data_IF_732003051526
#
_entry.id   IF_732003051526
#
_cell.length_a   1.000
_cell.length_b   1.000
_cell.length_c   1.000
_cell.angle_alpha   90.00
_cell.angle_beta   90.00
_cell.angle_gamma   90.00
#
_symmetry.space_group_name_H-M   'P 1'
#
loop_
_entity.id
_entity.type
_entity.pdbx_description
1 polymer ?
#
# COMPACT_ATOMS: atom_id res chain seq x y z
N UNK A 1 8.93 19.36 -8.92
CA UNK A 1 8.59 18.42 -7.58
C UNK A 1 9.89 17.18 -7.50
N UNK A 2 10.79 17.27 -8.39
CA UNK A 2 12.02 16.24 -8.33
C UNK A 2 13.15 16.78 -7.83
N UNK A 3 13.59 18.01 -7.04
CA UNK A 3 14.58 18.65 -6.60
C UNK A 3 14.66 18.48 -5.36
N UNK A 4 13.65 18.02 -4.68
CA UNK A 4 13.80 18.16 -3.07
C UNK A 4 13.60 16.79 -2.58
N UNK A 5 13.35 15.59 -3.67
CA UNK A 5 13.34 13.95 -2.79
C UNK A 5 14.29 13.44 -3.57
N UNK A 6 15.29 13.88 -3.65
CA UNK A 6 16.63 12.98 -3.70
C UNK A 6 17.44 12.55 -1.85
N UNK A 7 17.57 11.57 -1.32
CA UNK A 7 17.68 10.47 -1.55
C UNK A 7 16.73 9.32 -1.34
N UNK A 8 15.32 10.19 -1.37
CA UNK A 8 13.88 8.82 -0.93
C UNK A 8 13.70 7.50 -1.35
N UNK A 9 13.85 8.10 -3.18
CA UNK A 9 13.36 7.12 -3.45
C UNK A 9 15.03 6.53 -4.65
N UNK A 10 15.02 5.07 -4.29
CA UNK A 10 16.47 4.53 -4.82
C UNK A 10 15.51 3.93 -6.62
N UNK A 11 16.59 4.11 -7.52
CA UNK A 11 16.40 3.33 -8.64
C UNK A 11 16.65 1.95 -9.48
N UNK A 12 16.87 1.71 -8.22
CA UNK A 12 17.89 -0.03 -8.11
C UNK A 12 16.93 -0.95 -8.54
N UNK A 13 15.85 -1.02 -9.18
CA UNK A 13 14.81 -1.81 -9.65
C UNK A 13 14.23 -2.79 -8.51
N UNK A 14 13.39 -3.54 -9.02
CA UNK A 14 12.74 -4.79 -7.86
C UNK A 14 13.07 -5.90 -8.63
N UNK A 15 13.41 -6.85 -7.88
CA UNK A 15 13.76 -8.56 -8.28
C UNK A 15 12.70 -9.42 -8.00
N UNK A 16 11.85 -10.42 -8.38
CA UNK A 16 11.15 -10.96 -8.36
C UNK A 16 11.68 -12.57 -8.60
N UNK A 17 11.92 -13.27 -7.42
CA UNK A 17 12.42 -14.89 -7.45
C UNK A 17 11.24 -15.82 -7.12
N UNK A 18 11.25 -16.69 -7.64
CA UNK A 18 10.66 -18.03 -7.74
C UNK A 18 11.73 -19.32 -6.73
N UNK A 19 11.31 -19.62 -6.01
CA UNK A 19 12.43 -20.94 -5.62
C UNK A 19 11.23 -22.27 -6.16
N UNK A 20 11.03 -22.54 -6.61
CA UNK A 20 9.85 -23.53 -7.09
C UNK A 20 10.65 -23.47 -8.89
N UNK A 21 10.31 -25.08 -9.14
CA UNK A 21 11.04 -25.43 -10.74
C UNK A 21 9.69 -25.68 -11.12
N UNK A 22 8.84 -25.31 -11.10
CA UNK A 22 7.62 -25.44 -11.99
C UNK A 22 7.18 -23.99 -12.71
N UNK A 23 7.59 -23.28 -13.71
CA UNK A 23 7.80 -22.48 -14.71
C UNK A 23 6.09 -22.15 -14.79
N UNK A 24 5.20 -23.28 -15.30
CA UNK A 24 3.85 -23.01 -15.78
C UNK A 24 2.80 -21.99 -15.34
N UNK A 25 2.91 -21.96 -13.66
CA UNK A 25 2.33 -21.16 -13.47
C UNK A 25 3.04 -19.53 -13.68
N UNK A 26 4.07 -19.34 -14.01
CA UNK A 26 4.65 -18.15 -14.40
C UNK A 26 4.94 -17.82 -15.53
N UNK A 27 4.60 -18.95 -16.65
CA UNK A 27 4.47 -18.55 -17.57
C UNK A 27 3.17 -17.56 -17.86
N UNK A 28 1.96 -17.68 -17.42
CA UNK A 28 0.70 -17.09 -17.57
C UNK A 28 1.00 -16.32 -16.85
N UNK A 29 1.44 -15.62 -15.76
CA UNK A 29 2.01 -14.18 -15.17
C UNK A 29 2.75 -13.20 -16.17
N UNK A 30 3.75 -13.93 -16.75
CA UNK A 30 4.70 -13.61 -17.38
C UNK A 30 3.67 -12.88 -19.07
N UNK A 31 2.73 -14.02 -19.58
CA UNK A 31 2.55 -13.47 -21.13
C UNK A 31 1.52 -12.43 -20.24
N UNK A 32 0.61 -12.51 -19.02
CA UNK A 32 -0.63 -11.48 -18.70
C UNK A 32 0.50 -10.03 -18.97
N UNK A 33 1.55 -10.00 -18.54
CA UNK A 33 2.66 -8.57 -18.34
C UNK A 33 3.05 -8.34 -19.49
N UNK A 34 3.29 -8.76 -20.81
CA UNK A 34 3.62 -9.08 -21.79
C UNK A 34 2.61 -8.50 -22.44
N UNK A 35 1.57 -8.88 -22.51
CA UNK A 35 0.10 -8.60 -23.32
C UNK A 35 -0.29 -7.22 -22.44
N UNK A 36 0.09 -6.46 -21.59
CA UNK A 36 0.03 -5.14 -21.18
C UNK A 36 1.29 -4.46 -20.93
N UNK A 37 1.80 -4.86 -21.98
CA UNK A 37 3.36 -3.76 -22.22
C UNK A 37 4.22 -3.78 -20.80
N UNK A 38 4.54 -4.68 -20.02
CA UNK A 38 4.85 -4.43 -19.09
C UNK A 38 6.62 -4.73 -19.50
N UNK A 39 7.12 -3.73 -19.18
CA UNK A 39 8.44 -4.14 -19.59
C UNK A 39 9.33 -5.08 -18.27
N UNK A 40 9.94 -6.37 -18.74
CA UNK A 40 10.32 -7.05 -17.79
C UNK A 40 10.90 -7.91 -18.60
N UNK A 41 12.11 -8.52 -17.36
CA UNK A 41 14.00 -9.16 -17.40
C UNK A 41 13.87 -10.65 -17.11
N UNK A 42 13.10 -11.37 -17.53
CA UNK A 42 13.60 -12.73 -17.34
C UNK A 42 15.28 -13.23 -17.08
N UNK A 43 15.43 -13.39 -15.45
CA UNK A 43 16.58 -13.56 -14.73
C UNK A 43 16.79 -15.38 -14.81
N UNK A 44 18.07 -15.71 -14.66
CA UNK A 44 18.40 -16.66 -14.67
C UNK A 44 19.46 -17.22 -13.08
N UNK A 45 19.48 -17.88 -12.46
CA UNK A 45 20.27 -18.28 -11.42
C UNK A 45 21.80 -17.58 -11.14
N UNK A 46 22.45 -17.35 -12.34
CA UNK A 46 23.46 -16.12 -12.27
C UNK A 46 23.66 -15.31 -12.31
N UNK A 47 22.64 -14.96 -12.83
CA UNK A 47 21.65 -13.12 -13.33
C UNK A 47 21.32 -12.85 -12.23
N UNK A 48 20.75 -13.71 -10.94
CA UNK A 48 20.28 -13.36 -10.06
C UNK A 48 21.38 -13.10 -9.18
N UNK A 49 21.93 -13.69 -8.89
CA UNK A 49 23.37 -13.72 -7.84
C UNK A 49 24.03 -12.80 -8.38
N UNK A 50 24.43 -12.25 -9.74
CA UNK A 50 25.05 -11.04 -9.64
C UNK A 50 24.47 -9.86 -9.53
N UNK A 51 23.26 -9.57 -9.40
CA UNK A 51 22.08 -8.85 -8.75
C UNK A 51 22.35 -8.73 -7.38
N UNK A 52 22.23 -9.94 -6.67
CA UNK A 52 22.12 -9.90 -5.35
C UNK A 52 23.04 -11.20 -4.53
N UNK A 53 24.32 -10.61 -4.87
CA UNK A 53 25.36 -11.97 -4.41
C UNK A 53 24.76 -12.41 -2.88
N UNK A 54 24.59 -11.86 -2.08
CA UNK A 54 24.17 -12.36 -0.65
C UNK A 54 23.04 -13.01 -0.27
N UNK A 55 22.39 -13.14 -1.35
CA UNK A 55 21.14 -14.21 -1.35
C UNK A 55 21.50 -15.64 -1.18
N UNK A 56 21.23 -16.55 -0.31
CA UNK A 56 21.49 -17.96 -0.80
C UNK A 56 20.93 -18.51 -2.22
N UNK A 57 21.26 -19.90 -2.60
CA UNK A 57 20.86 -20.26 -4.63
C UNK A 57 19.64 -20.74 -3.85
N UNK A 58 18.80 -20.81 -3.01
CA UNK A 58 17.46 -21.25 -3.04
C UNK A 58 16.58 -20.84 -4.12
N UNK A 59 16.80 -20.03 -4.75
CA UNK A 59 16.04 -19.24 -6.72
C UNK A 59 16.56 -20.36 -7.50
N UNK A 60 15.39 -20.45 -8.59
CA UNK A 60 15.38 -21.08 -10.00
C UNK A 60 15.20 -20.16 -11.05
N UNK A 61 14.80 -19.25 -10.80
CA UNK A 61 14.57 -17.69 -11.60
C UNK A 61 14.37 -16.90 -11.40
N UNK A 62 13.82 -15.79 -11.74
CA UNK A 62 13.06 -14.23 -11.53
C UNK A 62 12.62 -13.79 -12.58
N UNK A 63 12.42 -12.55 -12.11
CA UNK A 63 11.88 -11.45 -13.26
C UNK A 63 12.19 -9.87 -12.72
N UNK A 64 13.40 -9.21 -13.11
CA UNK A 64 14.06 -7.81 -13.11
C UNK A 64 13.09 -6.63 -13.70
N UNK A 65 12.92 -5.41 -12.72
CA UNK A 65 11.93 -4.91 -13.33
C UNK A 65 12.92 -3.54 -13.06
N UNK A 66 13.69 -3.15 -13.90
CA UNK A 66 15.03 -2.11 -13.94
C UNK A 66 14.74 -0.95 -13.36
N UNK A 67 13.12 -0.37 -13.88
CA UNK A 67 12.74 1.35 -14.09
C UNK A 67 11.84 1.02 -12.37
N UNK A 68 11.62 0.21 -12.19
CA UNK A 68 11.05 0.38 -10.55
C UNK A 68 11.48 1.03 -9.58
N UNK A 69 10.76 1.61 -8.88
CA UNK A 69 11.61 2.28 -7.60
C UNK A 69 11.01 2.36 -6.47
N UNK A 70 11.66 1.86 -5.43
CA UNK A 70 11.42 1.94 -3.80
C UNK A 70 11.62 2.93 -3.13
N UNK A 71 11.28 3.63 -1.97
CA UNK A 71 11.38 4.37 -1.27
C UNK A 71 12.03 4.18 0.18
N UNK A 72 13.14 4.43 0.62
CA UNK A 72 14.01 4.33 1.74
C UNK A 72 13.06 4.33 2.77
N UNK A 73 12.27 5.49 2.86
CA UNK A 73 11.64 5.71 3.82
C UNK A 73 10.42 6.68 3.21
N UNK A 74 9.27 5.70 3.65
CA UNK A 74 8.28 6.16 3.01
C UNK A 74 7.28 7.25 4.10
N UNK A 75 7.46 7.33 5.40
CA UNK A 75 7.23 7.98 6.43
C UNK A 75 7.67 9.79 6.10
N UNK A 76 9.19 10.01 5.63
CA UNK A 76 9.80 10.98 5.58
C UNK A 76 8.73 11.85 4.43
N UNK A 77 8.72 11.06 3.68
CA UNK A 77 7.72 11.54 1.95
C UNK A 77 6.04 12.09 2.42
N UNK A 78 5.75 11.68 3.39
CA UNK A 78 4.17 11.49 3.70
C UNK A 78 4.86 12.84 4.55
N UNK A 79 5.49 13.16 6.20
CA UNK A 79 6.13 14.37 6.63
C UNK A 79 6.00 15.50 6.21
N UNK A 80 6.91 15.16 4.84
CA UNK A 80 6.73 16.37 3.49
C UNK A 80 5.95 16.59 2.91
N UNK A 81 5.31 16.02 2.45
CA UNK A 81 3.51 16.08 2.19
C UNK A 81 2.68 16.77 3.06
N UNK A 82 2.61 16.12 4.58
CA UNK A 82 1.72 17.06 5.48
C UNK A 82 2.46 18.73 5.61
N UNK A 83 3.91 18.92 6.00
CA UNK A 83 4.47 19.99 6.24
C UNK A 83 3.77 20.92 5.23
N UNK A 84 4.03 20.81 3.31
CA UNK A 84 3.22 21.20 2.66
C UNK A 84 1.93 21.63 2.31
N UNK A 85 1.48 20.67 2.98
CA UNK A 85 -0.66 20.98 3.41
C UNK A 85 -0.41 21.80 4.38
N UNK A 86 0.67 22.03 5.80
CA UNK A 86 0.09 22.97 6.81
C UNK A 86 0.68 24.09 6.36
N UNK A 87 2.03 24.12 5.38
CA UNK A 87 2.54 25.53 4.99
C UNK A 87 1.42 26.31 3.44
N UNK A 88 0.17 25.76 3.35
CA UNK A 88 -0.86 25.97 2.12
C UNK A 88 -1.71 26.22 3.33
N UNK A 89 -1.77 26.52 4.14
CA UNK A 89 -2.98 27.16 4.99
C UNK A 89 -3.73 26.04 6.07
N UNK A 90 -3.43 24.25 5.03
CA UNK A 90 -4.32 23.47 5.59
C UNK A 90 -3.76 23.13 7.52
N UNK A 91 -5.21 22.89 7.78
CA UNK A 91 -5.60 22.38 9.10
C UNK A 91 -5.11 20.87 9.46
N UNK A 92 -4.83 20.51 10.58
CA UNK A 92 -4.37 18.92 11.10
C UNK A 92 -5.50 19.16 12.19
N UNK A 93 -6.28 18.43 12.37
CA UNK A 93 -7.61 18.25 13.62
C UNK A 93 -6.99 16.56 14.24
N UNK A 94 -6.57 16.19 15.07
CA UNK A 94 -6.52 15.14 15.63
C UNK A 94 -7.63 14.44 17.04
N UNK A 95 -8.94 14.03 16.09
CA UNK A 95 -10.05 13.89 16.36
C UNK A 95 -10.64 12.70 16.19
N UNK A 96 -11.30 11.77 17.36
CA UNK A 96 -12.42 10.78 16.74
C UNK A 96 -13.81 11.29 16.63
N UNK A 97 -13.78 10.68 15.42
CA UNK A 97 -14.85 11.14 14.81
C UNK A 97 -16.04 9.66 14.90
N UNK A 98 -17.23 10.10 15.53
CA UNK A 98 -18.00 9.18 16.39
C UNK A 98 -19.22 8.85 15.23
N UNK A 99 -19.19 10.31 14.77
CA UNK A 99 -20.83 10.53 13.52
C UNK A 99 -20.95 11.06 12.54
N UNK A 100 -21.38 10.93 12.21
CA UNK A 100 -21.51 11.57 10.51
C UNK A 100 -23.04 12.27 9.91
N UNK A 101 -23.41 13.60 10.49
CA UNK A 101 -24.57 14.16 10.35
C UNK A 101 -24.52 15.19 9.10
N UNK A 102 -26.06 15.51 8.99
CA UNK A 102 -25.96 16.56 8.07
C UNK A 102 -26.84 17.40 8.46
N UNK A 103 -26.44 18.77 8.10
CA UNK A 103 -27.11 20.60 8.04
C UNK A 103 -27.31 20.96 6.95
N UNK A 104 -28.90 20.41 6.27
CA UNK A 104 -29.05 20.66 5.13
C UNK A 104 -28.15 19.53 4.29
N UNK A 105 -27.63 19.96 3.07
CA UNK A 105 -26.24 19.28 2.59
C UNK A 105 -25.52 19.19 2.98
N UNK A 106 -24.86 20.19 3.74
CA UNK A 106 -23.53 19.68 4.93
C UNK A 106 -23.23 19.12 5.23
N UNK A 107 -22.17 17.76 4.80
CA UNK A 107 -21.95 16.69 5.94
C UNK A 107 -21.37 17.27 7.40
N UNK A 108 -21.93 17.15 8.44
CA UNK A 108 -21.67 16.99 9.65
C UNK A 108 -20.78 16.50 10.53
N UNK A 109 -19.54 16.41 10.99
CA UNK A 109 -18.65 15.59 11.83
C UNK A 109 -18.65 15.87 13.02
N UNK A 110 -19.17 14.75 13.54
CA UNK A 110 -19.24 14.65 15.06
C UNK A 110 -18.46 14.03 16.37
N UNK A 111 -17.52 14.54 17.25
CA UNK A 111 -17.17 14.09 17.88
C UNK A 111 -17.63 13.92 19.53
N UNK A 112 -17.16 13.17 20.24
CA UNK A 112 -18.14 13.08 21.84
C UNK A 112 -18.71 14.61 22.17
N UNK A 113 -18.08 15.73 22.20
CA UNK A 113 -18.25 17.48 22.43
C UNK A 113 -18.07 18.14 21.59
N UNK A 114 -17.97 17.87 20.56
CA UNK A 114 -18.05 18.85 19.42
C UNK A 114 -18.65 18.41 17.87
N UNK A 115 -19.29 19.21 17.35
CA UNK A 115 -19.51 19.26 15.86
C UNK A 115 -18.85 20.15 14.84
N UNK A 116 -18.43 20.15 13.59
CA UNK A 116 -17.61 20.40 12.65
C UNK A 116 -18.81 20.39 11.94
N UNK A 117 -19.06 21.47 10.92
CA UNK A 117 -19.66 21.78 9.50
C UNK A 117 -18.75 22.08 8.42
N UNK A 118 -18.94 20.95 7.44
CA UNK A 118 -17.92 21.21 5.76
C UNK A 118 -18.74 21.24 4.92
N UNK A 119 -18.16 22.41 3.31
CA UNK A 119 -19.16 22.03 2.60
C UNK A 119 -18.66 20.84 1.77
N UNK A 120 -17.83 20.19 2.06
CA UNK A 120 -17.35 19.14 1.20
C UNK A 120 -16.39 17.86 2.60
N UNK A 121 -17.13 16.49 2.04
CA UNK A 121 -16.12 15.45 2.80
C UNK A 121 -15.50 14.57 2.07
N UNK A 122 -13.73 14.68 2.67
CA UNK A 122 -13.53 13.41 1.91
C UNK A 122 -13.07 11.80 3.03
N UNK A 123 -13.97 11.07 2.60
CA UNK A 123 -13.52 9.68 3.41
C UNK A 123 -12.48 9.05 3.10
N UNK A 124 -11.02 9.40 4.00
CA UNK A 124 -10.14 8.59 3.00
C UNK A 124 -9.06 7.95 4.41
N UNK A 125 -10.06 7.06 5.39
CA UNK A 125 -9.64 6.32 6.37
C UNK A 125 -8.93 4.97 6.25
N UNK A 126 -8.58 4.49 4.73
CA UNK A 126 -8.08 3.36 5.04
C UNK A 126 -9.13 2.34 5.21
N UNK A 127 -8.81 1.35 6.07
CA UNK A 127 -9.17 0.37 6.32
C UNK A 127 -10.32 0.34 7.45
N UNK A 128 -10.24 1.42 7.94
CA UNK A 128 -11.74 2.03 9.12
C UNK A 128 -12.97 2.74 8.11
N UNK A 129 -12.87 3.17 6.84
CA UNK A 129 -13.48 3.89 6.36
C UNK A 129 -15.10 3.50 6.48
N UNK A 130 -14.95 1.83 6.48
CA UNK A 130 -16.45 1.10 6.60
C UNK A 130 -16.72 1.62 7.46
N UNK A 131 -16.61 1.69 8.97
CA UNK A 131 -17.33 2.41 9.93
C UNK A 131 -17.88 4.00 9.25
N UNK A 132 -17.42 4.58 8.36
CA UNK A 132 -17.88 6.22 8.38
C UNK A 132 -19.18 5.67 6.58
N UNK A 133 -18.70 4.41 5.95
CA UNK A 133 -19.83 4.63 5.14
C UNK A 133 -20.89 3.77 5.72
N UNK A 134 -21.11 3.10 6.67
CA UNK A 134 -21.82 2.34 7.22
C UNK A 134 -23.03 3.52 7.99
N UNK A 135 -22.33 4.29 8.53
CA UNK A 135 -22.83 5.47 8.93
C UNK A 135 -23.58 6.83 7.81
N UNK A 136 -23.18 6.55 6.77
CA UNK A 136 -23.44 7.32 5.53
C UNK A 136 -24.76 6.34 4.81
N UNK A 137 -25.35 5.14 4.94
CA UNK A 137 -26.16 4.14 4.57
C UNK A 137 -25.82 3.64 3.25
N UNK A 138 -23.99 3.40 2.93
CA UNK A 138 -23.67 2.96 1.96
C UNK A 138 -22.86 1.28 2.38
N UNK A 139 -23.43 0.53 2.19
CA UNK A 139 -22.92 -1.16 1.88
C UNK A 139 -21.66 -1.10 1.47
N UNK A 140 -20.50 -0.81 1.66
CA UNK A 140 -19.62 -1.03 0.56
C UNK A 140 -19.24 -2.14 1.73
N UNK A 141 -18.40 -3.25 0.79
CA UNK A 141 -18.10 -4.54 1.49
C UNK A 141 -16.61 -4.56 1.85
N UNK A 142 -15.99 -3.65 2.69
CA UNK A 142 -14.82 -2.98 2.73
C UNK A 142 -14.44 -4.05 3.83
N UNK A 143 -13.14 -4.77 3.35
CA UNK A 143 -12.67 -5.95 5.25
C UNK A 143 -10.91 -4.96 5.08
N UNK A 144 -10.01 -5.74 5.87
CA UNK A 144 -8.93 -5.85 5.65
C UNK A 144 -8.39 -7.52 5.98
N UNK A 145 -7.34 -7.17 5.08
CA UNK A 145 -6.28 -8.25 4.88
C UNK A 145 -4.95 -7.29 5.63
N UNK A 146 -4.82 -7.96 6.73
CA UNK A 146 -3.59 -8.14 7.59
C UNK A 146 -2.33 -8.26 6.94
N UNK A 147 -1.57 -7.38 7.23
CA UNK A 147 0.48 -8.08 6.75
C UNK A 147 0.98 -7.39 7.77
N UNK A 148 2.21 -8.17 8.09
CA UNK A 148 3.42 -8.20 9.23
C UNK A 148 4.48 -7.51 8.35
N UNK A 149 5.59 -6.79 8.68
CA UNK A 149 6.47 -7.04 8.46
C UNK A 149 7.29 -6.66 9.93
N UNK A 150 8.89 -7.53 10.02
CA UNK A 150 10.16 -7.17 11.05
C UNK A 150 10.76 -6.61 10.17
N UNK A 151 12.17 -5.95 11.55
CA UNK A 151 12.99 -5.05 11.00
C UNK A 151 14.20 -5.50 11.53
N UNK A 152 15.30 -5.71 10.72
CA UNK A 152 16.66 -6.22 11.28
C UNK A 152 17.49 -4.56 11.16
N UNK A 153 17.30 -4.18 11.93
CA UNK A 153 18.19 -2.52 12.00
C UNK A 153 19.65 -2.94 11.90
N UNK A 154 20.17 -1.45 10.97
CA UNK A 154 21.45 -1.69 10.61
C UNK A 154 21.74 -2.86 9.26
N UNK A 155 21.02 -3.62 9.17
CA UNK A 155 21.26 -4.49 7.59
C UNK A 155 20.87 -4.56 6.29
N UNK A 156 20.22 -3.27 6.20
CA UNK A 156 19.92 -2.88 4.84
C UNK A 156 21.35 -3.05 4.13
N UNK A 157 22.36 -3.16 4.03
CA UNK A 157 23.25 -3.36 3.73
C UNK A 157 23.25 -4.65 2.95
N UNK A 158 22.64 -6.00 3.14
CA UNK A 158 22.67 -7.24 2.98
C UNK A 158 22.06 -7.75 1.36
N UNK A 159 21.25 -6.35 1.11
CA UNK A 159 20.46 -6.13 -0.39
C UNK A 159 20.64 -4.99 -1.16
N UNK A 160 20.50 -4.79 -2.36
CA UNK A 160 20.77 -3.57 -3.03
C UNK A 160 19.56 -3.49 -3.28
N UNK A 161 18.28 -3.67 -3.67
CA UNK A 161 16.92 -3.63 -4.11
C UNK A 161 15.67 -4.60 -3.12
N UNK A 162 14.48 -3.79 -3.56
CA UNK A 162 13.05 -4.95 -3.06
C UNK A 162 14.03 -5.93 -3.76
N UNK A 163 13.54 -7.30 -2.99
CA UNK A 163 13.49 -8.53 -3.93
C UNK A 163 11.94 -9.62 -2.84
N UNK A 164 11.15 -9.94 -3.66
CA UNK A 164 10.02 -10.62 -4.07
C UNK A 164 10.23 -11.74 -3.88
N UNK A 165 10.28 -13.16 -2.93
CA UNK A 165 9.73 -14.36 -3.01
C UNK A 165 8.35 -14.73 -3.23
N UNK A 166 7.65 -14.28 -4.49
CA UNK A 166 6.49 -14.86 -4.82
C UNK A 166 5.62 -15.60 -4.50
N UNK A 167 6.34 -17.29 -4.93
CA UNK A 167 5.86 -18.60 -4.25
C UNK A 167 5.76 -18.65 -2.52
N UNK A 168 6.71 -17.96 -1.81
CA UNK A 168 6.67 -17.48 -0.64
C UNK A 168 6.05 -16.58 0.43
N UNK A 169 5.22 -15.73 -0.62
CA UNK A 169 4.37 -14.73 0.07
C UNK A 169 5.46 -13.83 0.85
N UNK A 170 6.19 -13.37 0.65
CA UNK A 170 6.94 -12.37 0.92
C UNK A 170 7.90 -12.00 0.34
N UNK A 171 8.50 -10.02 0.83
CA UNK A 171 9.50 -9.90 0.23
C UNK A 171 10.33 -9.10 1.02
N UNK A 172 11.55 -8.58 0.73
CA UNK A 172 12.62 -7.71 1.67
C UNK A 172 12.87 -6.97 0.64
N UNK A 173 13.45 -5.86 1.66
CA UNK A 173 13.02 -4.15 1.01
C UNK A 173 14.86 -3.49 2.18
N UNK A 174 15.79 -2.68 1.51
CA UNK A 174 16.50 -2.02 2.24
C UNK A 174 15.71 -1.02 2.64
N UNK A 175 15.64 -0.34 3.76
CA UNK A 175 15.12 0.38 4.45
C UNK A 175 16.13 1.65 4.71
N UNK A 176 15.89 2.80 4.96
CA UNK A 176 16.71 3.60 5.97
C UNK A 176 17.92 3.21 7.12
N UNK A 177 16.08 2.42 8.15
CA UNK A 177 16.71 2.02 9.19
C UNK A 177 16.76 0.83 9.38
N UNK A 178 17.34 -0.03 8.35
CA UNK A 178 17.36 -1.53 7.97
C UNK A 178 17.05 -2.23 6.81
N UNK A 179 16.98 -3.25 7.04
CA UNK A 179 16.54 -4.32 6.54
C UNK A 179 14.62 -5.04 6.73
N UNK A 180 13.80 -4.61 5.90
CA UNK A 180 12.02 -4.67 6.35
C UNK A 180 12.20 -6.14 5.52
N UNK A 181 11.58 -6.90 6.19
CA UNK A 181 10.99 -8.21 5.91
C UNK A 181 9.40 -8.22 5.95
N UNK A 182 9.00 -8.12 4.97
CA UNK A 182 7.53 -7.64 4.68
C UNK A 182 6.58 -9.42 4.18
N UNK A 183 5.38 -9.63 4.67
CA UNK A 183 4.69 -10.60 3.90
C UNK A 183 3.18 -10.70 4.83
N UNK A 184 3.13 -12.10 3.84
CA UNK A 184 1.96 -12.58 4.74
C UNK A 184 0.07 -12.01 4.23
N UNK A 185 -0.50 -12.59 4.50
CA UNK A 185 -2.01 -11.94 4.47
C UNK A 185 -3.05 -13.12 5.47
N UNK A 186 -3.87 -12.02 5.91
CA UNK A 186 -4.54 -12.64 7.33
C UNK A 186 -5.98 -11.98 7.50
N UNK A 187 -6.43 -12.66 7.04
CA UNK A 187 -7.88 -12.82 7.61
C UNK A 187 -8.71 -12.41 8.75
N UNK A 188 -8.06 -11.52 9.82
CA UNK A 188 -8.31 -11.31 11.27
C UNK A 188 -9.52 -10.32 11.81
N UNK A 189 -9.41 -9.30 10.74
CA UNK A 189 -10.61 -8.07 11.21
C UNK A 189 -9.43 -6.69 11.65
N UNK A 190 -9.77 -6.01 12.01
CA UNK A 190 -9.26 -4.57 12.92
C UNK A 190 -9.01 -5.12 14.74
N UNK A 191 -9.37 -5.22 15.07
CA UNK A 191 -9.54 -5.75 16.61
C UNK A 191 -8.52 -6.84 16.96
N UNK A 192 -8.38 -7.85 16.10
CA UNK A 192 -7.60 -8.86 16.94
C UNK A 192 -6.27 -8.86 16.95
N UNK A 193 -5.91 -9.50 18.18
CA UNK A 193 -4.28 -9.22 18.12
C UNK A 193 -3.40 -9.85 17.38
N UNK A 194 -2.17 -9.45 17.26
CA UNK A 194 -1.26 -9.44 16.23
C UNK A 194 -0.74 -11.41 16.06
N UNK A 195 -1.05 -12.18 15.09
CA UNK A 195 -0.24 -13.47 14.84
C UNK A 195 1.14 -13.59 14.78
N UNK A 196 1.55 -14.56 16.28
CA UNK A 196 3.17 -14.28 16.52
C UNK A 196 3.57 -15.54 15.47
N UNK A 197 2.58 -16.55 15.05
CA UNK A 197 3.33 -17.38 13.92
C UNK A 197 3.56 -17.10 12.51
N UNK A 198 3.20 -15.94 12.38
CA UNK A 198 3.08 -15.11 11.15
C UNK A 198 4.42 -14.19 11.25
N UNK A 199 4.65 -13.50 12.13
CA UNK A 199 5.90 -12.85 12.57
C UNK A 199 7.04 -14.08 12.46
N UNK A 200 7.20 -15.33 13.23
CA UNK A 200 8.55 -16.35 13.22
C UNK A 200 8.27 -16.41 12.08
N UNK A 201 7.17 -16.93 10.63
CA UNK A 201 7.36 -17.50 9.47
C UNK A 201 8.22 -16.42 9.13
N UNK A 202 8.02 -14.89 8.89
CA UNK A 202 8.50 -13.79 8.04
C UNK A 202 10.38 -14.15 8.05
N UNK A 203 10.74 -14.11 9.59
CA UNK A 203 11.89 -14.51 10.26
C UNK A 203 12.44 -15.62 9.67
N UNK A 204 12.18 -16.44 10.01
CA UNK A 204 12.23 -18.02 9.00
C UNK A 204 12.84 -17.90 7.83
N UNK A 205 11.97 -17.06 6.90
CA UNK A 205 12.10 -16.74 5.82
C UNK A 205 13.03 -16.07 5.57
N UNK A 206 13.02 -14.81 5.81
CA UNK A 206 14.30 -13.92 6.37
C UNK A 206 15.64 -14.80 5.89
N UNK A 207 15.95 -15.74 7.30
CA UNK A 207 16.98 -16.24 7.70
C UNK A 207 17.28 -17.66 6.88
N UNK A 208 16.24 -17.84 5.83
CA UNK A 208 16.71 -19.02 5.41
C UNK A 208 16.81 -18.48 3.62
N UNK A 209 17.23 -17.14 3.28
CA UNK A 209 17.29 -16.61 2.13
C UNK A 209 19.00 -15.59 2.05
N UNK A 210 19.31 -15.27 3.73
CA UNK A 210 20.20 -14.72 4.00
C UNK A 210 20.74 -14.86 4.87
N UNK A 211 21.82 -15.32 5.03
CA UNK A 211 23.25 -15.12 6.24
C UNK A 211 23.20 -14.23 7.23
N UNK A 212 23.60 -14.25 8.31
CA UNK A 212 23.64 -13.43 9.62
C UNK A 212 23.08 -12.23 9.98
N UNK A 213 21.51 -12.82 9.37
CA UNK A 213 20.78 -12.12 10.08
C UNK A 213 20.32 -12.04 11.83
N UNK A 214 20.31 -11.19 12.31
CA UNK A 214 20.45 -11.18 13.98
C UNK A 214 18.88 -11.53 14.64
N UNK A 215 18.79 -10.83 15.33
CA UNK A 215 17.43 -10.90 16.47
C UNK A 215 16.49 -9.97 15.73
N UNK A 216 15.53 -9.66 15.40
CA UNK A 216 15.00 -8.61 14.89
C UNK A 216 14.55 -7.84 16.15
N UNK A 217 13.69 -6.18 15.75
CA UNK A 217 13.80 -5.56 16.70
C UNK A 217 12.38 -5.17 16.87
N UNK A 218 11.66 -4.75 15.70
CA UNK A 218 10.64 -4.42 15.69
C UNK A 218 9.51 -4.81 14.51
N UNK A 219 8.31 -5.08 15.40
CA UNK A 219 7.31 -5.73 14.49
C UNK A 219 6.21 -5.07 14.30
N UNK A 220 5.65 -5.15 12.75
CA UNK A 220 4.37 -4.45 13.22
C UNK A 220 3.28 -4.73 12.15
N UNK A 221 2.49 -4.65 12.35
CA UNK A 221 0.99 -4.91 11.92
C UNK A 221 0.10 -3.86 11.54
N UNK A 222 -0.22 -4.18 9.83
CA UNK A 222 -0.87 -3.51 9.26
C UNK A 222 -1.87 -4.22 8.57
N UNK A 223 -3.38 -2.99 8.10
CA UNK A 223 -4.46 -3.07 7.62
C UNK A 223 -4.81 -2.60 5.94
N UNK A 224 -4.42 -3.44 5.48
CA UNK A 224 -4.62 -3.48 4.07
C UNK A 224 -5.92 -3.11 3.65
N UNK A 225 -6.65 -2.03 3.18
CA UNK A 225 -8.10 -2.03 2.84
C UNK A 225 -8.61 -2.61 1.43
N UNK A 226 -9.34 -3.55 2.12
CA UNK A 226 -9.40 -4.35 0.40
C UNK A 226 -10.81 -4.67 0.05
N UNK A 227 -11.20 -4.60 -1.05
CA UNK A 227 -12.83 -4.70 -1.68
C UNK A 227 -12.48 -5.88 -2.34
N UNK A 228 -13.51 -6.43 -2.57
CA UNK A 228 -13.88 -8.08 -3.37
C UNK A 228 -13.28 -8.14 -4.78
N UNK A 229 -13.44 -7.05 -5.66
CA UNK A 229 -12.76 -6.78 -6.79
C UNK A 229 -11.13 -6.21 -7.18
N UNK A 230 -11.15 -5.93 -6.09
CA UNK A 230 -9.45 -5.37 -5.90
C UNK A 230 -9.64 -3.91 -5.96
N UNK A 231 -10.39 -3.25 -6.51
CA UNK A 231 -10.25 -2.21 -7.18
C UNK A 231 -10.76 -0.86 -5.84
N UNK A 232 -9.84 0.05 -5.91
CA UNK A 232 -10.37 0.99 -4.99
C UNK A 232 -11.53 1.66 -5.31
N UNK A 233 -12.38 2.72 -4.02
CA UNK A 233 -13.15 3.68 -4.23
C UNK A 233 -12.84 4.64 -4.33
N UNK A 234 -13.36 5.88 -5.68
CA UNK A 234 -12.89 6.88 -5.67
C UNK A 234 -14.04 7.48 -6.42
N UNK A 235 -14.49 8.80 -5.98
CA UNK A 235 -15.58 9.08 -6.50
C UNK A 235 -16.45 9.99 -5.12
N UNK A 236 -17.86 10.19 -5.94
CA UNK A 236 -18.85 10.50 -4.84
C UNK A 236 -19.55 9.60 -4.43
N UNK A 237 -20.41 10.12 -3.00
CA UNK A 237 -20.91 9.24 -2.42
C UNK A 237 -22.41 8.95 -3.12
N UNK A 238 -22.93 7.73 -3.26
CA UNK A 238 -24.15 7.22 -4.13
C UNK A 238 -25.38 8.27 -3.44
N UNK A 239 -25.37 8.08 -2.28
CA UNK A 239 -26.30 8.89 -1.19
C UNK A 239 -26.26 10.21 -0.94
N UNK A 240 -25.10 11.10 -1.28
CA UNK A 240 -25.07 12.49 -0.44
C UNK A 240 -24.14 13.07 -1.83
N UNK A 241 -24.32 14.67 -2.22
CA UNK A 241 -23.88 15.10 -3.45
C UNK A 241 -22.30 15.64 -2.82
N UNK A 242 -22.23 16.01 -1.54
CA UNK A 242 -20.95 16.78 -0.95
C UNK A 242 -20.17 15.57 -0.31
N UNK A 243 -20.29 14.68 -0.53
CA UNK A 243 -18.85 13.11 0.00
C UNK A 243 -18.65 12.89 -0.95
N UNK A 244 -17.38 12.05 -0.78
CA UNK A 244 -16.58 11.88 -1.34
C UNK A 244 -15.58 10.44 -1.02
N UNK A 245 -15.44 9.38 -1.39
CA UNK A 245 -14.39 8.63 -1.34
C UNK A 245 -13.06 8.27 -1.63
N UNK A 246 -12.15 8.19 -0.94
CA UNK A 246 -10.71 7.29 -1.40
C UNK A 246 -10.49 6.50 -0.83
N UNK A 247 -10.63 5.13 -0.97
CA UNK A 247 -9.96 4.17 0.32
C UNK A 247 -9.76 2.81 -0.41
N UNK A 248 -9.91 2.02 -0.21
CA UNK A 248 -9.49 0.70 -0.65
C UNK A 248 -8.83 0.07 -1.41
N UNK A 249 -7.64 0.89 -1.30
CA UNK A 249 -6.36 0.95 -2.31
C UNK A 249 -5.71 -0.50 -2.25
N UNK A 250 -6.37 -1.29 -1.49
CA UNK A 250 -5.29 -3.06 -1.14
C UNK A 250 -3.69 -2.72 -0.83
N UNK A 251 -2.94 -3.28 -1.67
CA UNK A 251 -1.54 -3.26 -1.82
C UNK A 251 -0.78 -1.85 -2.49
N UNK A 252 -1.80 -1.14 -3.38
CA UNK A 252 -1.08 0.01 -3.93
C UNK A 252 -1.79 1.46 -3.79
N UNK A 253 -2.08 1.41 -2.14
CA UNK A 253 -2.53 3.06 -1.91
C UNK A 253 -1.05 3.75 -1.77
N UNK A 254 -0.36 3.26 -1.45
CA UNK A 254 1.22 4.23 -1.16
C UNK A 254 1.48 4.26 -3.17
N UNK A 255 1.22 3.59 -4.11
CA UNK A 255 1.16 4.22 -5.32
C UNK A 255 0.49 4.89 -5.89
N UNK A 256 -0.80 4.67 -5.31
CA UNK A 256 -2.14 5.47 -6.43
C UNK A 256 -2.80 6.58 -5.51
N UNK A 257 -1.93 6.76 -4.34
CA UNK A 257 -2.54 7.38 -3.41
C UNK A 257 -2.61 9.55 -4.22
N UNK A 258 -1.62 9.52 -4.82
CA UNK A 258 -0.95 10.60 -5.42
C UNK A 258 -2.04 11.14 -6.44
N UNK A 259 -2.29 9.70 -7.44
CA UNK A 259 -3.14 10.03 -8.72
C UNK A 259 -4.91 10.46 -7.75
N UNK A 260 -5.16 9.39 -6.99
CA UNK A 260 -6.36 8.86 -5.99
C UNK A 260 -7.01 10.49 -5.48
N UNK A 261 -5.34 11.48 -4.65
CA UNK A 261 -5.75 12.68 -4.48
C UNK A 261 -5.90 13.72 -5.23
N UNK A 262 -5.25 13.50 -6.64
CA UNK A 262 -5.78 14.50 -7.68
C UNK A 262 -7.24 14.15 -8.39
N UNK A 263 -7.48 13.04 -8.58
CA UNK A 263 -9.02 12.71 -9.37
C UNK A 263 -9.78 12.88 -8.19
N UNK A 264 -9.79 13.14 -6.83
CA UNK A 264 -11.35 13.56 -6.15
C UNK A 264 -10.61 15.09 -6.00
N UNK A 265 -9.66 15.54 -5.97
CA UNK A 265 -9.86 17.28 -5.40
C UNK A 265 -9.79 18.01 -6.76
N UNK A 266 -9.84 17.24 -8.24
CA UNK A 266 -10.77 17.97 -9.66
C UNK A 266 -11.97 17.88 -9.57
N UNK A 267 -12.65 16.37 -9.06
CA UNK A 267 -14.11 16.74 -8.58
C UNK A 267 -14.65 17.70 -8.13
N UNK A 268 -14.49 17.59 -6.90
CA UNK A 268 -14.47 18.70 -5.97
C UNK A 268 -14.44 20.12 -6.54
N UNK A 269 -13.42 20.37 -7.25
CA UNK A 269 -13.33 21.62 -8.06
C UNK A 269 -13.64 21.28 -9.46
N UNK A 270 -15.23 21.09 -9.70
CA UNK A 270 -15.48 20.42 -10.96
C UNK A 270 -14.70 20.83 -12.19
N UNK A 271 -13.57 19.91 -12.24
CA UNK A 271 -12.36 19.94 -13.07
C UNK A 271 -12.80 18.75 -14.07
N UNK A 272 -12.18 18.63 -15.01
CA UNK A 272 -12.84 17.20 -16.06
C UNK A 272 -11.79 16.62 -15.92
N UNK A 273 -11.88 15.61 -14.94
CA UNK A 273 -10.51 14.03 -15.07
C UNK A 273 -10.32 13.30 -16.13
N UNK A 274 -10.73 13.74 -17.34
CA UNK A 274 -10.56 12.72 -18.09
C UNK A 274 -10.26 11.15 -18.50
N UNK A 275 -11.13 10.53 -17.15
CA UNK A 275 -10.64 9.05 -16.93
C UNK A 275 -11.97 8.43 -17.14
N UNK A 276 -12.23 7.40 -17.39
CA UNK A 276 -13.56 6.33 -16.82
C UNK A 276 -13.60 6.26 -15.57
N UNK A 277 -14.40 6.53 -14.42
CA UNK A 277 -14.02 6.55 -13.08
C UNK A 277 -15.26 5.52 -12.65
N UNK A 278 -16.44 5.03 -13.63
CA UNK A 278 -17.31 4.17 -13.37
C UNK A 278 -17.12 2.80 -12.69
N UNK A 279 -15.82 2.05 -13.18
CA UNK A 279 -15.32 0.59 -12.17
C UNK A 279 -14.88 1.01 -10.75
N UNK A 280 -14.57 2.73 -10.71
CA UNK A 280 -13.80 2.87 -9.21
C UNK A 280 -14.91 3.64 -8.23
N UNK A 281 -16.92 3.82 -8.87
CA UNK A 281 -17.65 4.04 -7.48
C UNK A 281 -18.01 3.00 -6.91
N UNK A 282 -18.64 3.83 -6.06
CA UNK A 282 -19.39 2.94 -4.74
C UNK A 282 -20.45 2.35 -5.38
N UNK A 283 -21.13 2.54 -5.94
CA UNK A 283 -22.52 2.38 -6.81
C UNK A 283 -22.09 0.96 -7.58
N UNK A 284 -21.10 0.61 -7.91
CA UNK A 284 -20.86 -0.96 -8.35
C UNK A 284 -20.87 -2.27 -7.24
N UNK A 285 -21.16 -1.60 -6.04
CA UNK A 285 -21.20 -2.36 -4.70
C UNK A 285 -23.39 -2.22 -4.12
N UNK A 286 -23.77 -1.62 -5.21
CA UNK A 286 -25.57 -1.43 -5.01
C UNK A 286 -26.63 -2.17 -5.48
#
# INVERSE_FOLDING_TARGET
VQTCALPILENNGILYVWTDQNMKSRELEIRIRDLLGVKQQLVNKKEIHDLEPNLKPFYHGGVFYDYARHARNPRKILIKLFENFVNKGGKFLKLNIQDIDFDEEKPVLRTETQRFIFDKLVVACGAFSKRLTDKLHENIPLDTERGYHVHFKDYDHLISRPIVYANRGFGMTPMEQGLRVVGTVEFGGLENSPSKSRIKNLILNAKDMLDGLPEHKDEWLGFRPTLPDFLPVIGPSKNYENVYYSFGHHHLGWTLGAISGKIVSGMIANENTNMDLKPYSSVRFA
#
